data_IF_245068314046
#
_entry.id   IF_245068314046
#
_cell.length_a   1.000
_cell.length_b   1.000
_cell.length_c   1.000
_cell.angle_alpha   90.00
_cell.angle_beta   90.00
_cell.angle_gamma   90.00
#
_symmetry.space_group_name_H-M   'P 1'
#
loop_
_entity.id
_entity.type
_entity.pdbx_description
1 polymer ?
#
# COMPACT_ATOMS: atom_id res chain seq x y z
N UNK A 1 24.97 36.86 -79.24
CA UNK A 1 24.50 37.08 -78.30
C UNK A 1 24.28 35.91 -77.26
N UNK A 2 25.37 35.84 -76.45
CA UNK A 2 25.43 34.77 -75.59
C UNK A 2 25.49 35.52 -74.19
N UNK A 3 24.24 35.68 -73.08
CA UNK A 3 24.46 36.40 -72.44
C UNK A 3 25.01 35.16 -71.09
N UNK A 4 26.23 35.31 -70.00
CA UNK A 4 26.41 34.24 -69.32
C UNK A 4 25.42 34.57 -68.02
N UNK A 5 25.07 33.38 -68.00
CA UNK A 5 24.58 33.37 -66.84
C UNK A 5 25.52 33.44 -65.51
N UNK A 6 25.39 34.28 -64.03
CA UNK A 6 26.36 34.93 -63.07
C UNK A 6 25.69 33.41 -61.77
N UNK A 7 27.70 33.17 -61.00
CA UNK A 7 26.85 32.05 -60.39
C UNK A 7 26.04 32.23 -59.48
N UNK A 8 25.35 32.07 -58.95
CA UNK A 8 24.72 32.32 -57.44
C UNK A 8 25.64 31.54 -56.64
N UNK A 9 26.24 32.63 -55.88
CA UNK A 9 27.02 32.35 -54.58
C UNK A 9 26.34 31.68 -53.42
N UNK A 10 26.76 30.49 -52.80
CA UNK A 10 25.42 30.13 -51.33
C UNK A 10 25.42 30.93 -50.68
N UNK A 11 24.13 31.33 -49.77
CA UNK A 11 24.10 32.55 -49.03
C UNK A 11 24.84 31.24 -47.84
N UNK A 12 25.56 31.65 -47.08
CA UNK A 12 26.45 30.89 -45.91
C UNK A 12 26.38 31.63 -44.82
N UNK A 13 25.16 32.60 -44.72
CA UNK A 13 25.24 33.50 -43.57
C UNK A 13 23.76 32.93 -43.48
N UNK A 14 22.59 32.71 -44.22
CA UNK A 14 21.39 31.87 -43.98
C UNK A 14 21.81 30.36 -43.53
N UNK A 15 22.99 29.75 -44.20
CA UNK A 15 23.10 28.38 -43.78
C UNK A 15 23.49 28.20 -42.47
N UNK A 16 24.35 29.52 -42.06
CA UNK A 16 25.02 29.15 -40.58
C UNK A 16 24.37 29.23 -39.38
N UNK A 17 23.05 30.43 -39.66
CA UNK A 17 22.02 30.86 -39.19
C UNK A 17 21.42 29.21 -38.58
N UNK A 18 20.55 28.66 -39.57
CA UNK A 18 20.14 27.50 -39.37
C UNK A 18 20.55 26.31 -38.96
N UNK A 19 21.91 26.16 -39.64
CA UNK A 19 22.66 25.46 -38.30
C UNK A 19 22.35 25.50 -37.20
N UNK A 20 22.90 26.56 -36.51
CA UNK A 20 22.83 26.99 -35.09
C UNK A 20 21.45 26.54 -34.47
N UNK A 21 20.21 26.90 -34.98
CA UNK A 21 18.82 26.66 -34.83
C UNK A 21 18.75 25.67 -34.45
N UNK A 22 19.15 24.79 -35.44
CA UNK A 22 18.89 23.35 -35.38
C UNK A 22 20.33 22.50 -34.51
N UNK A 23 20.75 22.79 -34.11
CA UNK A 23 21.66 22.20 -32.92
C UNK A 23 21.00 22.87 -31.88
N UNK A 24 20.51 24.36 -31.64
CA UNK A 24 20.04 24.78 -30.00
C UNK A 24 18.46 23.25 -29.93
N UNK A 25 17.88 23.86 -31.38
CA UNK A 25 16.38 22.74 -30.65
C UNK A 25 16.59 21.35 -30.84
N UNK A 26 17.67 20.70 -31.44
CA UNK A 26 18.45 19.37 -31.11
C UNK A 26 18.81 18.99 -29.59
N UNK A 27 19.89 20.16 -29.05
CA UNK A 27 19.88 19.59 -27.63
C UNK A 27 19.03 19.91 -27.13
N UNK A 28 17.77 20.87 -27.04
CA UNK A 28 16.47 21.13 -25.92
C UNK A 28 15.75 20.32 -26.26
N UNK A 29 15.65 19.03 -27.47
CA UNK A 29 14.94 17.99 -27.54
C UNK A 29 15.28 16.75 -27.03
N UNK A 30 16.60 16.94 -27.14
CA UNK A 30 17.64 15.32 -26.65
C UNK A 30 17.61 15.75 -25.47
N UNK A 31 18.14 16.43 -24.72
CA UNK A 31 17.68 16.89 -23.44
C UNK A 31 16.65 16.40 -22.52
N UNK A 32 14.80 17.06 -23.08
CA UNK A 32 13.73 17.00 -22.77
C UNK A 32 13.56 15.36 -23.07
N UNK A 33 14.01 14.65 -24.30
CA UNK A 33 13.92 13.34 -24.42
C UNK A 33 14.19 11.85 -22.96
N UNK A 34 15.88 12.95 -22.94
CA UNK A 34 16.92 12.22 -21.77
C UNK A 34 16.50 12.20 -20.25
N UNK A 35 16.00 13.02 -20.49
CA UNK A 35 15.48 13.52 -18.63
C UNK A 35 13.94 12.71 -18.64
N UNK A 36 12.91 12.86 -19.89
CA UNK A 36 11.66 11.90 -19.64
C UNK A 36 12.08 10.18 -19.71
N UNK A 37 13.15 9.62 -20.73
CA UNK A 37 13.51 8.36 -20.37
C UNK A 37 14.02 8.03 -18.75
N UNK A 38 15.14 9.54 -18.27
CA UNK A 38 15.66 8.97 -16.95
C UNK A 38 14.26 8.88 -16.14
N UNK A 39 13.84 10.09 -15.80
CA UNK A 39 12.18 9.80 -15.37
C UNK A 39 11.84 8.29 -15.47
N UNK A 40 11.08 7.90 -16.76
CA UNK A 40 10.64 6.69 -16.84
C UNK A 40 11.47 5.54 -16.47
N UNK A 41 12.36 5.54 -16.92
CA UNK A 41 13.41 4.61 -15.84
C UNK A 41 13.56 4.38 -14.45
N UNK A 42 13.51 5.20 -14.02
CA UNK A 42 13.99 5.38 -12.71
C UNK A 42 12.18 5.00 -12.10
N UNK A 43 11.33 5.53 -12.46
CA UNK A 43 10.02 5.05 -12.09
C UNK A 43 9.73 3.16 -12.34
N UNK A 44 10.13 3.60 -13.71
CA UNK A 44 10.02 1.46 -14.31
C UNK A 44 11.14 0.55 -13.02
N UNK A 45 11.88 1.06 -12.75
CA UNK A 45 12.98 0.02 -12.03
C UNK A 45 12.20 0.52 -10.58
N UNK A 46 11.99 1.62 -10.44
CA UNK A 46 10.97 1.11 -8.58
C UNK A 46 10.00 0.57 -8.63
N UNK A 47 9.13 0.64 -9.70
CA UNK A 47 8.14 -0.16 -9.80
C UNK A 47 8.10 -1.68 -10.39
N UNK A 48 9.53 -1.80 -11.22
CA UNK A 48 9.88 -3.51 -11.05
C UNK A 48 10.53 -4.24 -10.03
N UNK A 49 11.14 -2.82 -9.28
CA UNK A 49 11.78 -3.91 -8.04
C UNK A 49 11.11 -3.35 -7.00
N UNK A 50 9.73 -3.22 -6.95
CA UNK A 50 8.91 -2.58 -5.81
C UNK A 50 8.91 -3.70 -4.37
N UNK A 51 9.11 -5.14 -5.25
CA UNK A 51 9.60 -6.05 -3.83
C UNK A 51 10.49 -6.33 -3.52
N UNK A 52 11.71 -5.88 -3.98
CA UNK A 52 13.48 -5.86 -3.24
C UNK A 52 13.76 -4.40 -2.97
N UNK A 53 12.80 -3.40 -3.18
CA UNK A 53 13.01 -1.61 -2.61
C UNK A 53 12.01 -1.85 -1.44
N UNK A 54 11.29 -2.62 -1.52
CA UNK A 54 10.12 -3.27 -0.14
C UNK A 54 10.85 -2.97 0.84
N UNK A 55 11.05 -1.91 1.80
CA UNK A 55 11.34 -1.70 2.94
C UNK A 55 10.92 -2.98 3.87
N UNK A 56 11.85 -3.63 4.52
CA UNK A 56 11.21 -5.28 5.42
C UNK A 56 9.94 -4.56 6.04
N UNK A 57 9.27 -5.43 6.09
CA UNK A 57 8.15 -5.36 6.27
C UNK A 57 7.92 -4.90 7.98
N UNK A 58 7.69 -3.22 8.47
CA UNK A 58 7.63 -2.89 9.86
C UNK A 58 6.43 -3.69 10.15
N UNK A 59 6.84 -4.80 11.33
CA UNK A 59 5.95 -5.49 12.22
C UNK A 59 5.84 -5.05 13.64
N UNK A 60 4.63 -4.24 13.71
CA UNK A 60 4.72 -4.13 15.20
C UNK A 60 3.32 -5.04 15.75
N UNK A 61 3.78 -5.52 16.96
CA UNK A 61 3.17 -6.75 17.70
C UNK A 61 2.78 -6.37 19.18
N UNK A 62 1.59 -5.96 19.75
CA UNK A 62 1.13 -5.37 20.89
C UNK A 62 0.58 -6.93 21.69
N UNK A 63 0.34 -6.71 22.77
CA UNK A 63 -0.33 -7.53 23.49
C UNK A 63 -1.19 -7.02 24.87
N UNK A 64 -1.81 -7.76 24.81
CA UNK A 64 -3.26 -7.24 26.43
C UNK A 64 -3.35 -8.54 26.72
N UNK A 65 -4.23 -8.48 28.06
CA UNK A 65 -4.88 -9.32 28.77
C UNK A 65 -6.10 -8.98 29.48
N UNK A 66 -7.14 -9.43 29.06
CA UNK A 66 -8.40 -9.15 29.16
C UNK A 66 -8.68 -9.45 30.70
N UNK A 67 -9.60 -8.92 31.06
CA UNK A 67 -9.98 -9.32 32.56
C UNK A 67 -11.11 -10.53 32.98
N UNK A 68 -10.85 -11.04 33.87
CA UNK A 68 -11.68 -12.15 34.12
C UNK A 68 -13.13 -11.99 33.59
N UNK A 69 -13.82 -11.03 33.68
CA UNK A 69 -15.24 -10.71 33.28
C UNK A 69 -15.82 -10.78 32.06
N UNK A 70 -14.66 -9.76 31.41
CA UNK A 70 -14.94 -10.09 29.35
C UNK A 70 -14.51 -11.40 29.50
N UNK A 71 -13.54 -11.89 29.38
CA UNK A 71 -13.18 -13.26 29.10
C UNK A 71 -14.08 -14.47 29.32
N UNK A 72 -14.89 -14.60 30.60
CA UNK A 72 -16.21 -15.05 30.36
C UNK A 72 -17.32 -14.68 29.87
N UNK A 73 -17.63 -13.80 29.49
CA UNK A 73 -18.39 -13.29 28.11
C UNK A 73 -18.29 -14.06 27.10
N UNK A 74 -16.83 -13.42 26.76
CA UNK A 74 -16.43 -14.33 25.43
C UNK A 74 -16.61 -16.02 25.30
N UNK A 75 -16.31 -16.15 26.71
CA UNK A 75 -16.70 -17.95 26.52
C UNK A 75 -18.38 -18.40 26.27
N UNK A 76 -19.00 -17.71 27.08
CA UNK A 76 -20.18 -17.72 27.13
C UNK A 76 -20.66 -17.57 25.68
N UNK A 77 -20.07 -16.52 24.59
CA UNK A 77 -19.93 -16.34 23.36
C UNK A 77 -19.77 -17.15 22.14
N UNK A 78 -18.53 -18.08 22.86
CA UNK A 78 -17.99 -18.74 21.93
C UNK A 78 -18.90 -20.01 21.54
N UNK A 79 -19.36 -20.26 23.30
CA UNK A 79 -19.99 -21.43 22.22
C UNK A 79 -21.49 -21.15 21.82
N UNK A 80 -22.29 -20.22 22.13
CA UNK A 80 -23.49 -20.20 21.38
C UNK A 80 -23.08 -19.77 19.59
N UNK A 81 -22.11 -19.15 19.54
CA UNK A 81 -21.65 -19.00 17.85
C UNK A 81 -21.41 -20.09 17.22
N UNK A 82 -20.69 -21.15 18.21
CA UNK A 82 -20.80 -22.73 17.52
C UNK A 82 -21.85 -23.12 17.60
N UNK A 83 -22.67 -23.19 18.76
CA UNK A 83 -24.06 -23.73 18.49
C UNK A 83 -25.15 -23.30 16.88
N UNK A 84 -24.87 -22.43 16.50
CA UNK A 84 -25.60 -21.78 15.78
C UNK A 84 -24.33 -22.22 14.27
N UNK A 85 -24.60 -23.54 13.51
CA UNK A 85 -23.71 -23.80 12.23
C UNK A 85 -24.31 -22.89 11.24
N UNK A 86 -24.99 -22.20 11.19
CA UNK A 86 -25.54 -21.64 9.88
C UNK A 86 -24.45 -20.34 10.07
N UNK A 87 -23.76 -20.22 11.19
CA UNK A 87 -23.11 -18.95 11.19
C UNK A 87 -21.30 -19.45 10.53
N UNK A 88 -21.03 -20.31 10.62
CA UNK A 88 -19.91 -21.46 10.32
C UNK A 88 -18.55 -20.97 10.93
N UNK A 89 -19.10 -20.18 12.24
CA UNK A 89 -17.98 -19.63 13.04
C UNK A 89 -17.94 -18.22 12.79
N UNK A 90 -18.51 -17.59 12.07
CA UNK A 90 -18.21 -16.46 11.78
C UNK A 90 -19.15 -15.21 12.43
N UNK A 91 -19.20 -14.63 13.74
CA UNK A 91 -20.07 -13.96 14.12
C UNK A 91 -19.59 -12.50 14.73
N UNK A 92 -20.01 -10.96 14.71
CA UNK A 92 -19.82 -10.04 15.18
C UNK A 92 -19.13 -9.82 16.23
N UNK A 93 -18.08 -8.98 16.20
CA UNK A 93 -17.22 -9.08 17.77
C UNK A 93 -18.09 -8.33 18.33
N UNK A 94 -18.40 -8.65 19.70
CA UNK A 94 -19.07 -8.13 20.76
C UNK A 94 -18.40 -6.35 21.33
N UNK A 95 -19.17 -5.37 21.76
CA UNK A 95 -19.40 -4.11 21.88
C UNK A 95 -18.42 -4.21 22.90
N UNK A 96 -18.43 -4.72 23.70
CA UNK A 96 -17.16 -4.62 25.36
C UNK A 96 -15.81 -5.06 24.57
N UNK A 97 -15.88 -6.38 23.87
CA UNK A 97 -14.52 -6.10 23.29
C UNK A 97 -14.14 -5.34 22.45
N UNK A 98 -15.08 -4.65 21.31
CA UNK A 98 -14.81 -3.43 20.31
C UNK A 98 -14.06 -2.69 21.51
N UNK A 99 -14.78 -1.82 22.65
CA UNK A 99 -14.52 -1.08 23.09
C UNK A 99 -13.09 -0.82 24.09
N UNK A 100 -12.84 -2.11 24.24
CA UNK A 100 -11.61 -2.76 24.89
C UNK A 100 -10.67 -2.28 24.01
N UNK A 101 -10.57 -3.16 23.17
CA UNK A 101 -9.12 -3.40 21.35
C UNK A 101 -9.29 -1.46 21.44
N UNK A 102 -10.16 -0.77 20.83
CA UNK A 102 -9.99 0.67 20.88
C UNK A 102 -9.52 1.06 22.20
N UNK A 103 -9.56 0.83 22.82
CA UNK A 103 -9.21 1.56 24.40
C UNK A 103 -7.45 1.25 24.45
N UNK A 104 -7.18 -0.16 24.40
CA UNK A 104 -6.28 -0.76 24.30
C UNK A 104 -5.04 -0.73 23.53
N UNK A 105 -5.75 -0.71 22.13
CA UNK A 105 -4.82 -0.29 20.96
C UNK A 105 -5.26 0.42 20.04
N UNK A 106 -6.26 1.30 20.00
CA UNK A 106 -6.35 2.68 19.04
C UNK A 106 -7.22 1.77 18.17
N UNK A 107 -7.85 1.35 18.05
CA UNK A 107 -8.15 -0.04 16.83
C UNK A 107 -9.95 0.28 16.78
N UNK A 108 -10.37 0.00 15.43
CA UNK A 108 -11.94 0.22 15.36
C UNK A 108 -12.10 -0.84 14.70
N UNK A 109 -13.03 -1.95 15.32
CA UNK A 109 -12.84 -3.18 15.25
C UNK A 109 -14.99 -3.47 14.98
N UNK A 110 -15.86 -2.08 14.87
CA UNK A 110 -16.81 -2.05 14.58
C UNK A 110 -17.47 -2.49 13.59
N UNK A 111 -18.91 -2.90 13.31
CA UNK A 111 -18.83 -3.39 11.88
C UNK A 111 -18.48 -4.50 11.29
N UNK A 112 -17.49 -5.17 11.94
CA UNK A 112 -16.77 -6.50 11.29
C UNK A 112 -16.80 -7.57 11.93
N UNK A 113 -16.66 -8.73 11.32
CA UNK A 113 -17.15 -9.96 12.10
C UNK A 113 -15.59 -10.94 12.26
N UNK A 114 -15.72 -11.67 13.31
CA UNK A 114 -14.58 -12.34 13.82
C UNK A 114 -14.92 -13.69 13.95
N UNK A 115 -13.72 -14.70 13.23
CA UNK A 115 -13.80 -16.09 13.06
C UNK A 115 -13.66 -16.49 14.55
N UNK A 116 -14.53 -17.33 15.36
CA UNK A 116 -14.90 -17.97 16.73
C UNK A 116 -14.06 -19.34 16.40
N UNK A 117 -13.67 -19.61 16.67
CA UNK A 117 -13.09 -21.07 17.58
C UNK A 117 -12.77 -21.43 19.06
N UNK A 118 -12.71 -23.12 19.27
CA UNK A 118 -12.91 -23.60 20.75
C UNK A 118 -11.82 -22.55 21.79
N UNK A 119 -10.96 -21.84 20.98
CA UNK A 119 -9.91 -21.71 21.85
C UNK A 119 -9.51 -20.52 21.53
N UNK A 120 -9.53 -19.99 20.23
CA UNK A 120 -9.40 -18.42 19.70
C UNK A 120 -10.76 -17.81 18.85
N UNK A 121 -10.64 -16.50 18.86
CA UNK A 121 -11.02 -15.12 17.98
C UNK A 121 -9.85 -14.45 17.24
N UNK A 122 -9.93 -14.87 15.79
CA UNK A 122 -9.45 -14.24 14.94
C UNK A 122 -10.18 -13.20 14.45
N UNK A 123 -9.49 -12.13 14.41
CA UNK A 123 -10.57 -10.86 13.43
C UNK A 123 -9.09 -9.99 12.41
N UNK A 124 -9.67 -10.25 11.11
CA UNK A 124 -8.67 -9.71 9.76
C UNK A 124 -8.86 -8.75 10.07
N UNK A 125 -7.93 -7.56 9.65
CA UNK A 125 -8.18 -5.95 10.12
C UNK A 125 -7.44 -5.02 8.82
N UNK A 126 -7.59 -5.94 7.71
CA UNK A 126 -6.84 -5.37 6.21
C UNK A 126 -6.81 -3.74 6.41
N UNK A 127 -5.88 -3.53 5.68
CA UNK A 127 -5.46 -1.91 5.34
C UNK A 127 -4.45 -1.44 4.42
N UNK A 128 -4.79 -0.53 3.24
CA UNK A 128 -3.81 -0.25 2.50
C UNK A 128 -2.32 0.14 3.20
N UNK A 129 -1.55 -0.37 2.30
CA UNK A 129 -0.14 -0.43 2.25
C UNK A 129 0.22 -1.53 3.20
N UNK A 130 -0.55 -2.06 3.91
CA UNK A 130 -0.12 -3.23 4.93
C UNK A 130 -1.02 -4.24 5.29
N UNK A 131 -1.21 -5.02 6.34
CA UNK A 131 -2.09 -5.86 6.65
C UNK A 131 -2.29 -5.65 8.53
N UNK A 132 -3.13 -6.20 9.21
CA UNK A 132 -3.04 -6.18 10.50
C UNK A 132 -4.04 -7.13 11.01
N UNK A 133 -4.26 -7.83 12.00
CA UNK A 133 -4.77 -8.82 12.77
C UNK A 133 -4.93 -8.83 13.90
N UNK A 134 -6.04 -9.38 14.73
CA UNK A 134 -6.25 -9.25 16.21
C UNK A 134 -6.76 -10.87 16.54
N UNK A 135 -6.06 -11.25 17.41
CA UNK A 135 -6.30 -12.84 18.00
C UNK A 135 -6.25 -12.88 19.17
N UNK A 136 -7.66 -13.62 19.92
CA UNK A 136 -8.06 -13.10 21.26
C UNK A 136 -8.57 -15.00 21.60
N UNK A 137 -7.00 -15.36 22.48
CA UNK A 137 -7.35 -16.39 23.21
C UNK A 137 -8.46 -16.54 24.29
N UNK A 138 -9.16 -17.71 23.95
CA UNK A 138 -10.39 -17.58 24.70
C UNK A 138 -10.29 -18.37 26.43
N UNK A 139 -9.28 -19.03 26.45
CA UNK A 139 -9.04 -19.72 27.34
C UNK A 139 -8.72 -19.08 28.49
N UNK A 140 -7.56 -17.94 28.19
CA UNK A 140 -6.48 -17.67 29.02
C UNK A 140 -6.36 -16.03 28.93
N UNK A 141 -7.79 -15.32 27.91
CA UNK A 141 -7.88 -14.29 27.73
C UNK A 141 -6.70 -13.28 26.86
N UNK A 142 -5.85 -13.94 26.60
CA UNK A 142 -4.44 -13.18 25.81
C UNK A 142 -4.67 -12.65 24.48
N UNK A 143 -4.57 -11.49 24.30
CA UNK A 143 -4.72 -10.65 22.98
C UNK A 143 -3.62 -10.15 22.57
N UNK A 144 -3.67 -10.48 21.16
CA UNK A 144 -2.41 -10.49 20.49
C UNK A 144 -3.13 -9.53 19.44
N UNK A 145 -2.49 -8.30 18.82
CA UNK A 145 -2.48 -7.44 17.80
C UNK A 145 -1.19 -7.05 16.83
N UNK A 146 -1.55 -7.48 15.57
CA UNK A 146 -0.06 -7.10 15.26
C UNK A 146 -1.02 -6.30 13.71
N UNK A 147 0.73 -5.71 13.51
CA UNK A 147 -0.08 -4.75 12.21
C UNK A 147 1.23 -4.56 11.90
N UNK A 148 1.53 -4.72 10.39
CA UNK A 148 2.18 -4.76 9.39
C UNK A 148 2.35 -3.75 8.05
N UNK A 149 3.25 -3.16 8.22
CA UNK A 149 3.38 -1.98 7.36
C UNK A 149 4.67 -2.39 6.88
N UNK A 150 3.50 -2.41 5.16
CA UNK A 150 5.01 -2.33 4.22
C UNK A 150 5.16 -1.41 2.99
N UNK A 151 4.73 -0.03 3.71
CA UNK A 151 5.84 1.51 3.13
C UNK A 151 4.60 2.52 2.20
N UNK A 152 4.94 3.52 1.69
CA UNK A 152 4.19 4.26 1.45
C UNK A 152 4.01 3.99 -0.41
N UNK A 153 5.01 3.13 -0.86
CA UNK A 153 4.75 2.69 -2.22
C UNK A 153 3.37 1.62 -2.15
N UNK A 154 3.12 1.02 -1.68
CA UNK A 154 2.53 -0.30 -0.78
C UNK A 154 1.27 0.74 -0.90
N UNK A 155 1.50 1.29 0.37
CA UNK A 155 0.00 2.70 -0.05
C UNK A 155 -0.48 3.12 -1.07
N UNK A 156 0.65 3.82 -1.94
CA UNK A 156 0.04 4.44 -3.31
C UNK A 156 -0.19 3.35 -4.32
N UNK A 157 0.06 2.14 -4.44
CA UNK A 157 -0.57 1.25 -5.34
C UNK A 157 -1.79 1.18 -4.67
N UNK A 158 -1.80 1.02 -3.24
CA UNK A 158 -2.99 -0.04 -3.47
C UNK A 158 -4.58 1.44 -3.60
N UNK A 159 -3.99 2.69 -2.92
CA UNK A 159 -4.70 3.54 -3.38
C UNK A 159 -5.31 4.02 -4.65
N UNK A 160 -4.15 3.32 -5.90
CA UNK A 160 -4.45 3.61 -7.68
C UNK A 160 -5.63 2.31 -7.63
N UNK A 161 -5.94 1.28 -7.01
CA UNK A 161 -6.71 0.08 -7.49
C UNK A 161 -7.98 0.08 -7.47
#
# INVERSE_FOLDING_TARGET
>A
MTAAATPTTPDNRRRAYWLKTLYEWHWVSSAMCLVGMVLFSVTGFTLNHAGQIEAKPAISSRHGKLDAALQGQLQSRTAEVKADKASKGKAPVPAELQTWVQKQFAVDTSGRDAEWSDDEIYLSLPRPGGDAWLRVSVADGEVEYERTDRGWISYLNDLHK
#
